data_IF_501174755497
#
_entry.id   IF_501174755497
#
_cell.length_a   1.000
_cell.length_b   1.000
_cell.length_c   1.000
_cell.angle_alpha   90.00
_cell.angle_beta   90.00
_cell.angle_gamma   90.00
#
_symmetry.space_group_name_H-M   'P 1'
#
loop_
_entity.id
_entity.type
_entity.pdbx_description
1 polymer ?
#
# COMPACT_ATOMS: atom_id res chain seq x y z
N UNK A 1 44.13 -55.50 56.12
CA UNK A 1 42.64 -54.76 55.63
C UNK A 1 42.85 -53.20 56.48
N UNK A 2 43.15 -52.47 55.95
CA UNK A 2 43.18 -51.03 57.06
C UNK A 2 42.69 -49.86 55.31
N UNK A 3 41.84 -49.38 55.20
CA UNK A 3 40.84 -48.49 54.59
C UNK A 3 40.73 -47.30 54.98
N UNK A 4 41.76 -46.49 55.07
CA UNK A 4 41.72 -45.07 55.45
C UNK A 4 40.56 -44.53 54.70
N UNK A 5 39.38 -43.77 54.94
CA UNK A 5 38.78 -43.26 54.79
C UNK A 5 38.55 -41.53 54.94
N UNK A 6 39.22 -41.28 54.21
CA UNK A 6 39.53 -39.48 54.65
C UNK A 6 38.16 -38.85 54.41
N UNK A 7 37.60 -38.21 55.59
CA UNK A 7 36.31 -37.03 55.35
C UNK A 7 36.59 -36.14 55.02
N UNK A 8 36.96 -35.56 53.42
CA UNK A 8 37.09 -34.25 52.86
C UNK A 8 35.76 -33.81 53.41
N UNK A 9 35.50 -32.84 54.33
CA UNK A 9 34.81 -31.65 54.72
C UNK A 9 34.62 -31.19 53.60
N UNK A 10 33.46 -30.69 52.71
CA UNK A 10 33.68 -30.30 51.38
C UNK A 10 32.67 -28.71 52.20
N UNK A 11 33.52 -27.31 52.49
CA UNK A 11 32.48 -26.12 52.71
C UNK A 11 31.71 -25.87 51.81
N UNK A 12 30.53 -26.28 51.89
CA UNK A 12 29.59 -26.13 50.95
C UNK A 12 28.66 -25.47 51.99
N UNK A 13 28.88 -23.90 51.69
CA UNK A 13 28.40 -22.48 52.08
C UNK A 13 28.64 -21.43 51.14
N UNK A 14 27.76 -21.85 50.21
CA UNK A 14 27.94 -20.17 49.25
C UNK A 14 26.53 -19.13 49.46
N UNK A 15 26.68 -17.97 50.01
CA UNK A 15 25.06 -17.57 50.07
C UNK A 15 24.52 -17.60 49.17
N UNK A 16 22.78 -17.92 49.60
CA UNK A 16 22.05 -17.91 48.66
C UNK A 16 21.81 -16.48 48.59
N UNK A 17 22.10 -15.87 47.03
CA UNK A 17 21.28 -14.73 46.82
C UNK A 17 19.51 -14.93 47.00
N UNK A 18 18.87 -13.81 47.25
CA UNK A 18 17.82 -13.86 47.07
C UNK A 18 16.81 -13.90 45.76
N UNK A 19 15.89 -14.98 45.21
CA UNK A 19 15.62 -14.78 43.91
C UNK A 19 14.73 -13.41 43.73
N UNK A 20 15.20 -13.23 42.49
CA UNK A 20 14.84 -12.04 42.00
C UNK A 20 13.17 -12.32 41.68
N UNK A 21 12.55 -11.35 41.54
CA UNK A 21 11.06 -10.96 41.54
C UNK A 21 11.01 -11.22 39.94
N UNK A 22 9.97 -11.91 40.16
CA UNK A 22 9.15 -12.31 38.59
C UNK A 22 9.02 -10.83 37.71
N UNK A 23 9.41 -11.13 36.73
CA UNK A 23 9.56 -9.40 35.22
C UNK A 23 8.32 -9.44 35.44
N UNK A 24 7.69 -8.32 35.35
CA UNK A 24 6.09 -7.34 34.92
C UNK A 24 5.73 -8.67 33.74
N UNK A 25 4.62 -8.86 33.24
CA UNK A 25 4.37 -9.43 32.53
C UNK A 25 4.11 -7.87 31.21
N UNK A 26 4.78 -8.50 30.26
CA UNK A 26 4.20 -7.74 29.16
C UNK A 26 2.66 -6.82 29.16
N UNK A 27 2.53 -5.57 28.81
CA UNK A 27 1.40 -5.20 28.85
C UNK A 27 0.52 -5.39 27.80
N UNK A 28 -0.54 -5.97 27.92
CA UNK A 28 -1.35 -6.22 26.57
C UNK A 28 -1.32 -5.53 25.62
N UNK A 29 -0.71 -6.19 24.13
CA UNK A 29 -0.45 -5.87 23.29
C UNK A 29 -1.88 -5.54 22.35
N UNK A 30 -2.48 -3.93 22.92
CA UNK A 30 -3.44 -4.25 21.78
C UNK A 30 -4.07 -4.14 20.20
N UNK A 31 -3.39 -5.60 19.91
CA UNK A 31 -3.55 -6.13 18.72
C UNK A 31 -4.58 -6.76 18.06
N UNK A 32 -5.82 -5.95 17.10
CA UNK A 32 -6.65 -5.85 16.99
C UNK A 32 -6.32 -6.60 15.81
N UNK A 33 -7.45 -8.22 16.19
CA UNK A 33 -6.85 -9.22 14.86
C UNK A 33 -8.04 -8.84 13.96
N UNK A 34 -7.68 -10.02 12.87
CA UNK A 34 -8.21 -10.19 11.45
C UNK A 34 -9.83 -9.68 11.44
N UNK A 35 -10.57 -10.55 12.62
CA UNK A 35 -11.87 -10.16 12.71
C UNK A 35 -12.21 -8.62 12.90
N UNK A 36 -11.36 -8.01 13.51
CA UNK A 36 -11.81 -6.33 13.54
C UNK A 36 -12.17 -6.13 12.75
N UNK A 37 -10.89 -6.26 11.44
CA UNK A 37 -10.61 -5.22 10.14
C UNK A 37 -11.59 -6.06 9.81
N UNK A 38 -11.70 -7.22 9.57
CA UNK A 38 -13.07 -7.63 8.47
C UNK A 38 -14.03 -6.92 8.49
N UNK A 39 -14.73 -7.06 9.97
CA UNK A 39 -15.83 -6.05 9.96
C UNK A 39 -15.70 -4.45 9.77
N UNK A 40 -14.64 -4.36 9.59
CA UNK A 40 -14.57 -2.40 9.36
C UNK A 40 -14.30 -2.66 7.88
N UNK A 41 -14.38 -3.21 7.37
CA UNK A 41 -14.14 -3.28 5.75
C UNK A 41 -15.60 -3.86 5.34
N UNK A 42 -16.28 -4.51 5.61
CA UNK A 42 -17.61 -4.78 5.40
C UNK A 42 -18.74 -3.54 5.83
N UNK A 43 -18.70 -3.43 7.01
CA UNK A 43 -19.55 -2.41 7.16
C UNK A 43 -19.23 -0.67 7.04
N UNK A 44 -18.02 -0.33 6.96
CA UNK A 44 -17.27 0.96 6.58
C UNK A 44 -16.81 1.21 5.58
N UNK A 45 -15.59 0.37 5.65
CA UNK A 45 -15.17 0.31 3.72
C UNK A 45 -15.97 0.06 2.35
N UNK A 46 -16.69 -0.87 2.42
CA UNK A 46 -17.57 -1.17 1.48
C UNK A 46 -18.62 -0.47 1.25
N UNK A 47 -19.61 0.38 1.83
CA UNK A 47 -20.68 1.59 2.18
C UNK A 47 -19.68 2.84 1.51
N UNK A 48 -18.62 2.88 1.92
CA UNK A 48 -17.92 4.09 1.69
C UNK A 48 -17.74 4.54 -0.26
N UNK A 49 -16.85 3.16 -0.53
CA UNK A 49 -16.08 2.96 -1.74
C UNK A 49 -17.93 2.96 -2.32
N UNK A 50 -19.02 2.26 -2.63
CA UNK A 50 -20.00 2.72 -2.80
C UNK A 50 -20.61 3.74 -3.20
N UNK A 51 -20.57 4.77 -2.34
CA UNK A 51 -21.06 5.95 -2.08
C UNK A 51 -20.29 6.98 -3.35
N UNK A 52 -18.62 6.65 -2.70
CA UNK A 52 -17.74 7.26 -3.76
C UNK A 52 -18.18 6.85 -5.56
N UNK A 53 -18.23 5.80 -5.70
CA UNK A 53 -18.43 5.21 -6.71
C UNK A 53 -19.77 6.00 -7.31
N UNK A 54 -20.59 5.54 -6.73
CA UNK A 54 -22.28 6.54 -7.37
C UNK A 54 -21.71 7.81 -7.78
N UNK A 55 -21.24 8.41 -6.93
CA UNK A 55 -20.65 9.98 -7.31
C UNK A 55 -19.71 10.20 -8.22
N UNK A 56 -18.59 9.55 -8.71
CA UNK A 56 -17.85 9.65 -9.28
C UNK A 56 -18.58 8.85 -10.64
N UNK A 57 -19.30 7.78 -10.47
CA UNK A 57 -19.97 7.74 -11.82
C UNK A 57 -21.22 8.76 -12.49
N UNK A 58 -21.73 9.48 -11.69
CA UNK A 58 -22.90 10.23 -11.88
C UNK A 58 -21.91 11.33 -12.84
N UNK A 59 -21.01 11.82 -12.00
CA UNK A 59 -19.84 12.95 -12.24
C UNK A 59 -19.45 12.73 -13.62
N UNK A 60 -18.92 11.11 -13.99
CA UNK A 60 -18.56 11.31 -15.59
C UNK A 60 -19.24 10.80 -16.77
N UNK A 61 -20.95 10.36 -15.90
CA UNK A 61 -21.84 10.73 -17.13
C UNK A 61 -22.01 11.73 -17.61
N UNK A 62 -21.98 13.10 -16.82
CA UNK A 62 -22.01 14.35 -16.81
C UNK A 62 -21.27 14.74 -17.55
N UNK A 63 -19.97 14.69 -17.24
CA UNK A 63 -18.77 15.07 -18.13
C UNK A 63 -18.48 14.35 -19.67
N UNK A 64 -18.87 13.19 -19.75
CA UNK A 64 -19.36 12.89 -21.32
C UNK A 64 -20.38 13.39 -21.84
N UNK A 65 -21.44 13.79 -21.21
CA UNK A 65 -22.62 14.30 -22.25
C UNK A 65 -22.12 15.53 -22.45
N UNK A 66 -21.36 16.28 -21.53
CA UNK A 66 -21.05 17.73 -22.11
C UNK A 66 -19.10 18.29 -22.32
N UNK A 67 -18.78 17.10 -22.16
CA UNK A 67 -17.29 17.76 -22.71
C UNK A 67 -16.98 17.14 -24.41
N UNK A 68 -17.52 18.63 -24.23
CA UNK A 68 -17.14 19.47 -25.70
C UNK A 68 -15.38 19.08 -26.21
N UNK A 69 -14.96 18.82 -27.21
CA UNK A 69 -13.68 18.45 -27.87
C UNK A 69 -13.06 19.53 -27.40
N UNK A 70 -11.93 20.28 -26.91
CA UNK A 70 -11.44 21.54 -27.24
C UNK A 70 -10.62 21.89 -28.08
N UNK A 71 -10.93 22.84 -28.75
CA UNK A 71 -10.15 23.49 -30.04
C UNK A 71 -9.08 22.64 -29.98
N UNK A 72 -8.41 21.97 -30.69
CA UNK A 72 -6.75 21.90 -31.15
C UNK A 72 -5.77 23.55 -31.21
N UNK A 73 -4.93 24.05 -30.41
CA UNK A 73 -3.95 24.65 -30.19
C UNK A 73 -2.77 23.85 -30.25
N UNK A 74 -1.65 24.29 -31.15
CA UNK A 74 -0.34 23.52 -31.00
C UNK A 74 0.55 24.49 -30.32
N UNK A 75 0.57 23.96 -29.32
CA UNK A 75 1.13 24.55 -27.61
C UNK A 75 2.52 23.77 -27.79
N UNK A 76 3.59 24.88 -28.13
CA UNK A 76 4.80 24.35 -28.46
C UNK A 76 5.56 23.25 -27.33
N UNK A 77 5.00 23.53 -26.03
CA UNK A 77 5.35 22.63 -24.79
C UNK A 77 4.57 21.49 -24.94
N UNK A 78 3.64 21.36 -25.42
CA UNK A 78 2.48 19.51 -25.68
C UNK A 78 2.90 18.77 -26.79
N UNK A 79 2.66 17.85 -27.10
CA UNK A 79 3.22 17.10 -27.99
C UNK A 79 4.22 16.93 -28.81
N UNK A 80 5.03 17.30 -27.68
CA UNK A 80 6.81 17.10 -27.88
C UNK A 80 6.50 15.48 -28.66
N UNK A 81 7.72 15.87 -29.28
CA UNK A 81 8.32 14.00 -30.12
C UNK A 81 9.60 14.14 -30.59
N UNK A 82 10.16 13.94 -29.60
CA UNK A 82 12.09 14.22 -29.96
C UNK A 82 12.63 12.90 -30.81
N UNK A 83 12.04 12.00 -30.08
CA UNK A 83 12.47 10.68 -30.49
C UNK A 83 10.61 9.65 -30.94
N UNK A 84 10.50 8.98 -31.79
CA UNK A 84 9.37 7.82 -32.26
C UNK A 84 9.81 6.47 -30.71
N UNK A 85 7.79 6.50 -30.61
CA UNK A 85 7.78 5.78 -29.53
C UNK A 85 7.97 4.03 -30.40
N UNK A 86 8.69 2.93 -29.21
CA UNK A 86 8.64 1.78 -29.52
C UNK A 86 7.90 1.02 -30.09
N UNK A 87 6.41 1.53 -30.42
CA UNK A 87 5.61 0.73 -30.92
C UNK A 87 4.57 1.22 -32.07
N UNK A 88 4.06 0.40 -32.90
CA UNK A 88 3.64 0.69 -34.05
C UNK A 88 4.14 1.80 -35.09
N UNK A 89 3.06 2.77 -35.30
CA UNK A 89 3.91 3.99 -36.39
C UNK A 89 4.64 5.02 -35.42
N UNK A 90 5.01 5.07 -33.87
CA UNK A 90 6.06 5.46 -32.87
C UNK A 90 5.48 6.95 -32.97
N UNK A 91 4.50 6.92 -33.47
CA UNK A 91 3.52 8.70 -33.41
C UNK A 91 2.53 8.30 -31.79
N UNK A 92 1.92 7.66 -31.82
CA UNK A 92 0.38 7.56 -31.08
C UNK A 92 0.99 7.23 -29.66
N UNK A 93 0.49 7.84 -28.60
CA UNK A 93 0.89 7.20 -27.77
C UNK A 93 0.17 5.77 -26.87
N UNK A 94 0.87 5.64 -25.91
CA UNK A 94 0.47 3.92 -25.34
C UNK A 94 -0.85 3.60 -25.58
N UNK A 95 -1.60 4.83 -24.71
CA UNK A 95 -3.09 4.44 -24.30
C UNK A 95 -3.36 5.93 -24.96
N UNK A 96 -3.45 5.83 -26.67
CA UNK A 96 -4.51 6.92 -27.29
C UNK A 96 -5.39 6.39 -27.50
N UNK A 97 -6.53 7.93 -27.45
CA UNK A 97 -7.52 7.99 -27.29
C UNK A 97 -7.90 8.95 -28.67
N UNK A 98 -7.90 8.46 -30.26
CA UNK A 98 -8.43 9.26 -31.15
C UNK A 98 -9.37 10.38 -31.03
N UNK A 99 -10.76 10.20 -30.09
CA UNK A 99 -11.20 11.22 -29.51
C UNK A 99 -10.59 12.50 -28.93
N UNK A 100 -9.79 12.08 -28.24
CA UNK A 100 -9.68 12.93 -26.72
C UNK A 100 -8.05 13.68 -27.42
N UNK A 101 -7.63 12.68 -27.90
CA UNK A 101 -5.33 13.10 -27.68
C UNK A 101 -5.24 13.74 -29.33
N UNK A 102 -4.96 14.97 -29.16
CA UNK A 102 -4.35 15.17 -30.67
C UNK A 102 -3.51 15.10 -30.74
N UNK A 103 -2.82 14.96 -31.83
CA UNK A 103 -1.38 14.51 -32.24
C UNK A 103 -0.70 16.08 -32.94
N UNK A 104 0.42 16.02 -32.87
CA UNK A 104 1.22 17.59 -33.03
C UNK A 104 0.56 17.68 -34.26
N UNK A 105 0.21 17.11 -35.69
CA UNK A 105 -0.46 17.73 -36.82
C UNK A 105 -2.00 18.22 -36.70
N UNK A 106 -2.25 18.37 -35.21
CA UNK A 106 -4.18 18.03 -34.66
C UNK A 106 -4.40 16.86 -34.90
N UNK A 107 -5.65 17.13 -34.55
CA UNK A 107 -6.86 15.77 -34.09
C UNK A 107 -6.99 15.05 -35.28
N UNK A 108 -6.83 13.52 -34.71
CA UNK A 108 -7.67 12.24 -35.82
C UNK A 108 -8.92 12.80 -36.22
N UNK A 109 -9.50 12.59 -37.60
CA UNK A 109 -10.81 12.36 -38.36
C UNK A 109 -11.15 11.32 -37.80
#
# INVERSE_FOLDING_TARGET
MATLFLRRTFCLNAPTAPPCPPCPEPAPSSSRGYKFWKKITFMIAMPLVGLIALNTYTEHQKEHAHRSRPKFIEYEYLRIRTKRYPWRDGVKTLFHNPEVNALPTGYEK
#
